data_IF_705513653323
#
_entry.id   IF_705513653323
#
_cell.length_a   1.000
_cell.length_b   1.000
_cell.length_c   1.000
_cell.angle_alpha   90.00
_cell.angle_beta   90.00
_cell.angle_gamma   90.00
#
_symmetry.space_group_name_H-M   'P 1'
#
loop_
_entity.id
_entity.type
_entity.pdbx_description
1 polymer ?
#
# COMPACT_ATOMS: atom_id res chain seq x y z
N UNK A 1 -1.78 -12.87 -24.70
CA UNK A 1 -2.58 -13.42 -22.68
C UNK A 1 -1.97 -12.86 -22.34
N UNK A 2 -2.76 -11.82 -21.82
CA UNK A 2 -2.32 -10.93 -20.70
C UNK A 2 -1.58 -10.92 -19.54
N UNK A 3 -0.39 -10.72 -19.00
CA UNK A 3 -0.14 -10.40 -17.61
C UNK A 3 0.13 -9.44 -17.31
N UNK A 4 -0.73 -8.81 -16.50
CA UNK A 4 -0.58 -7.96 -15.01
C UNK A 4 0.21 -7.63 -14.23
N UNK A 5 1.40 -7.17 -14.94
CA UNK A 5 2.58 -7.21 -14.39
C UNK A 5 2.79 -5.83 -14.11
N UNK A 6 1.61 -4.78 -13.06
CA UNK A 6 1.26 -4.01 -12.53
C UNK A 6 2.73 -4.32 -10.90
N UNK A 7 3.84 -4.00 -10.90
CA UNK A 7 4.62 -3.87 -9.95
C UNK A 7 3.66 -3.67 -8.78
N UNK A 8 3.61 -4.50 -7.56
CA UNK A 8 2.56 -4.59 -6.69
C UNK A 8 2.60 -3.81 -5.72
N UNK A 9 2.10 -2.06 -6.02
CA UNK A 9 2.35 -1.15 -5.46
C UNK A 9 1.93 -1.47 -3.62
N UNK A 10 0.72 -2.20 -3.73
CA UNK A 10 0.33 -2.38 -3.04
C UNK A 10 1.00 -3.51 -1.50
N UNK A 11 1.82 -4.01 -2.27
CA UNK A 11 3.20 -4.51 -1.47
C UNK A 11 3.97 -3.76 -0.64
N UNK A 12 5.12 -2.55 -1.75
CA UNK A 12 5.25 -2.09 -1.23
C UNK A 12 5.01 -0.97 -0.37
N UNK A 13 3.96 -0.29 -0.77
CA UNK A 13 3.15 0.59 0.53
C UNK A 13 2.78 0.10 1.46
N UNK A 14 1.97 -1.53 1.75
CA UNK A 14 1.81 -1.76 3.09
C UNK A 14 3.35 -2.52 3.72
N UNK A 15 4.47 -2.64 3.52
CA UNK A 15 5.53 -2.60 4.03
C UNK A 15 5.66 -1.31 4.87
N UNK A 16 6.11 -0.58 3.90
CA UNK A 16 6.51 1.20 4.14
C UNK A 16 5.32 1.77 5.50
N UNK A 17 3.85 1.34 5.23
CA UNK A 17 3.37 1.86 6.31
C UNK A 17 3.71 0.86 7.34
N UNK A 18 3.45 -0.62 7.52
CA UNK A 18 3.61 -1.62 8.82
C UNK A 18 5.15 -0.92 9.83
N UNK A 19 6.34 -0.80 8.74
CA UNK A 19 7.27 -0.08 8.97
C UNK A 19 7.79 1.18 9.91
N UNK A 20 6.35 1.91 9.23
CA UNK A 20 6.53 3.63 9.93
C UNK A 20 5.30 3.18 11.22
N UNK A 21 4.70 2.37 11.20
CA UNK A 21 3.78 2.22 12.96
C UNK A 21 5.00 1.06 13.55
N UNK A 22 6.24 1.32 13.31
CA UNK A 22 7.04 0.67 14.58
C UNK A 22 7.01 -0.76 14.55
N UNK A 23 6.58 -1.76 12.81
CA UNK A 23 6.87 -2.80 13.24
C UNK A 23 8.28 -3.51 12.93
N UNK A 24 8.67 -4.48 13.60
CA UNK A 24 9.80 -4.64 12.68
C UNK A 24 9.84 -5.51 11.73
N UNK A 25 10.92 -5.43 10.61
CA UNK A 25 10.89 -6.58 9.87
C UNK A 25 10.29 -7.36 9.52
N UNK A 26 11.05 -8.33 10.65
CA UNK A 26 10.74 -9.89 10.69
C UNK A 26 8.76 -9.72 11.08
N UNK A 27 8.78 -8.83 11.90
CA UNK A 27 7.38 -8.94 11.94
C UNK A 27 6.27 -8.36 10.94
N UNK A 28 6.84 -7.75 10.08
CA UNK A 28 6.44 -7.47 8.81
C UNK A 28 6.22 -8.69 7.72
N UNK A 29 7.24 -9.37 7.84
CA UNK A 29 7.58 -10.67 6.87
C UNK A 29 6.37 -11.72 7.22
N UNK A 30 6.39 -11.53 8.82
CA UNK A 30 5.34 -12.89 9.39
C UNK A 30 3.77 -12.43 9.02
N UNK A 31 3.58 -10.81 8.72
CA UNK A 31 2.08 -10.55 8.14
C UNK A 31 2.00 -10.99 6.82
N UNK A 32 2.81 -10.76 5.79
CA UNK A 32 3.17 -10.82 4.33
C UNK A 32 3.82 -12.47 4.07
N UNK A 33 2.94 -13.41 3.92
CA UNK A 33 4.19 -14.70 3.73
C UNK A 33 4.12 -15.07 2.60
N UNK A 34 3.48 -13.87 1.26
CA UNK A 34 4.18 -13.76 0.41
C UNK A 34 5.69 -12.87 0.00
N UNK A 35 5.95 -12.14 0.94
CA UNK A 35 6.90 -11.62 0.66
C UNK A 35 8.25 -12.26 1.57
N UNK A 36 9.60 -12.82 1.15
CA UNK A 36 10.43 -13.18 1.61
C UNK A 36 10.92 -11.79 2.63
N UNK A 37 11.89 -12.21 3.97
CA UNK A 37 12.28 -11.05 4.88
C UNK A 37 13.47 -10.52 3.97
N UNK A 38 14.26 -10.68 2.81
CA UNK A 38 15.13 -9.92 2.30
C UNK A 38 14.11 -8.96 0.87
N UNK A 39 12.93 -9.92 0.73
CA UNK A 39 12.00 -8.56 0.15
C UNK A 39 11.82 -7.30 1.01
N UNK A 40 11.11 -7.68 2.18
CA UNK A 40 11.13 -6.82 3.01
C UNK A 40 12.22 -6.00 3.56
N UNK A 41 12.92 -6.16 3.90
CA UNK A 41 14.69 -5.47 4.31
C UNK A 41 15.09 -4.63 2.50
N UNK A 42 14.55 -5.08 1.22
CA UNK A 42 14.87 -4.19 0.11
C UNK A 42 13.59 -3.39 0.26
N UNK A 43 12.56 -3.76 0.53
CA UNK A 43 11.84 -2.49 0.54
C UNK A 43 11.99 -1.68 1.67
N UNK A 44 11.94 -1.61 2.61
CA UNK A 44 12.79 -0.95 3.54
C UNK A 44 13.65 0.22 3.44
N UNK A 45 15.24 -0.69 2.99
CA UNK A 45 16.04 0.32 2.19
C UNK A 45 15.75 0.99 1.26
N UNK A 46 14.89 0.69 0.41
CA UNK A 46 14.68 1.23 -0.81
C UNK A 46 13.91 2.65 -0.27
N UNK A 47 12.73 2.59 0.41
CA UNK A 47 11.61 3.28 1.10
C UNK A 47 13.00 4.53 2.01
N UNK A 48 13.78 3.93 3.16
CA UNK A 48 14.93 5.02 3.28
C UNK A 48 15.50 6.03 2.40
N UNK A 49 15.82 5.01 1.40
CA UNK A 49 16.93 6.23 0.43
C UNK A 49 16.28 6.88 -0.70
N UNK A 50 14.76 6.33 -0.28
CA UNK A 50 14.32 7.71 -1.74
C UNK A 50 13.09 8.45 -0.89
N UNK A 51 12.72 8.19 0.67
CA UNK A 51 12.00 8.61 1.16
C UNK A 51 11.16 10.03 1.08
N UNK A 52 11.34 10.58 0.70
CA UNK A 52 11.05 11.83 -0.22
C UNK A 52 9.74 11.60 -1.08
N UNK A 53 10.70 11.00 -1.92
CA UNK A 53 9.95 10.41 -3.11
C UNK A 53 8.54 9.55 -3.12
N UNK A 54 8.67 8.82 -1.81
CA UNK A 54 7.59 7.72 -1.32
C UNK A 54 7.01 8.28 -0.63
N UNK A 55 7.15 8.79 0.14
CA UNK A 55 6.22 9.97 1.09
C UNK A 55 4.99 10.71 -0.26
N UNK A 56 5.74 11.15 -0.65
CA UNK A 56 4.82 12.19 -1.93
C UNK A 56 3.83 10.86 -2.95
N UNK A 57 4.34 9.90 -3.41
CA UNK A 57 3.50 9.06 -4.10
C UNK A 57 2.21 8.77 -3.00
N UNK A 58 2.87 7.74 -1.98
CA UNK A 58 2.09 7.62 -0.70
C UNK A 58 0.72 8.36 -0.66
N UNK A 59 1.01 9.92 -0.08
CA UNK A 59 0.23 10.45 -0.29
C UNK A 59 -0.87 10.90 -1.32
N UNK A 60 -0.56 10.92 -2.58
CA UNK A 60 -0.98 11.07 -3.86
C UNK A 60 -1.87 9.80 -4.10
N UNK A 61 -1.45 8.73 -3.86
CA UNK A 61 -2.03 7.34 -3.70
C UNK A 61 -3.49 7.36 -2.69
N UNK A 62 -3.46 8.12 -1.57
CA UNK A 62 -4.85 8.27 -0.46
C UNK A 62 -5.28 9.40 -0.86
N UNK A 63 -4.80 10.28 -1.82
CA UNK A 63 -6.30 11.10 -1.95
C UNK A 63 -7.03 10.98 -3.19
N UNK A 64 -6.33 9.75 -3.86
CA UNK A 64 -7.01 9.40 -5.06
C UNK A 64 -7.91 8.32 -4.47
N UNK A 65 -7.20 7.22 -3.76
CA UNK A 65 -8.55 6.42 -3.16
C UNK A 65 -9.24 6.75 -2.12
N UNK A 66 -9.70 8.29 -1.83
CA UNK A 66 -10.21 8.54 -0.83
C UNK A 66 -11.58 9.40 -1.95
N UNK A 67 -11.21 9.91 -2.98
CA UNK A 67 -11.84 10.66 -3.72
C UNK A 67 -12.56 9.27 -5.02
N UNK A 68 -12.08 8.08 -4.80
CA UNK A 68 -12.47 6.79 -5.78
C UNK A 68 -13.36 6.75 -4.62
N UNK A 69 -13.45 6.23 -3.43
CA UNK A 69 -14.54 6.00 -2.24
C UNK A 69 -15.61 7.20 -2.27
N UNK A 70 -15.43 8.30 -2.27
CA UNK A 70 -16.36 9.31 -2.32
C UNK A 70 -16.87 9.20 -3.71
N UNK A 71 -16.84 9.20 -4.53
CA UNK A 71 -17.61 8.84 -6.06
C UNK A 71 -18.61 7.32 -6.23
N UNK A 72 -18.27 6.65 -5.40
CA UNK A 72 -18.74 5.39 -5.15
C UNK A 72 -19.54 5.24 -4.08
N UNK A 73 -19.77 6.05 -2.89
CA UNK A 73 -20.60 6.67 -2.08
C UNK A 73 -21.38 7.16 -3.01
N UNK A 74 -21.17 8.19 -3.65
CA UNK A 74 -22.09 9.34 -4.18
C UNK A 74 -22.72 8.63 -5.77
N UNK A 75 -22.42 7.11 -6.43
CA UNK A 75 -23.19 6.99 -6.93
C UNK A 75 -23.46 5.43 -6.58
N UNK A 76 -24.04 5.20 -4.79
CA UNK A 76 -24.91 4.29 -4.54
C UNK A 76 -26.13 4.57 -3.23
N UNK A 77 -26.93 5.73 -4.29
CA UNK A 77 -28.65 5.80 -4.05
C UNK A 77 -29.44 4.72 -3.72
N UNK A 78 -29.09 3.81 -3.43
CA UNK A 78 -30.11 2.37 -3.33
C UNK A 78 -29.58 1.24 -2.49
N UNK A 79 -29.40 1.58 -1.20
CA UNK A 79 -28.81 0.49 -0.38
C UNK A 79 -29.52 1.01 1.40
N UNK A 80 -30.43 1.77 1.00
CA UNK A 80 -31.32 2.83 2.16
C UNK A 80 -32.88 2.18 1.77
N UNK A 81 -33.14 0.77 2.50
CA UNK A 81 -34.62 0.34 2.45
C UNK A 81 -34.44 -0.73 3.15
N UNK A 82 -35.09 -0.62 4.31
CA UNK A 82 -36.43 -1.62 5.41
C UNK A 82 -36.08 -0.88 6.23
#
# INVERSE_FOLDING_TARGET
>A
MQNWDAPTLISLDSVVYSFLNGESPEGIAQNFPILSLEQVYGAIAFYLANRELVDAYLKKGEAEFQQLQQSCREKSPLLTKN
#
